data_IF_266491611679
#
_entry.id   IF_266491611679
#
_cell.length_a   1.000
_cell.length_b   1.000
_cell.length_c   1.000
_cell.angle_alpha   90.00
_cell.angle_beta   90.00
_cell.angle_gamma   90.00
#
_symmetry.space_group_name_H-M   'P 1'
#
loop_
_entity.id
_entity.type
_entity.pdbx_description
1 polymer ?
#
# COMPACT_ATOMS: atom_id res chain seq x y z
N UNK A 1 -17.99 11.35 15.36
CA UNK A 1 -16.82 10.40 15.38
C UNK A 1 -16.90 9.47 14.25
N UNK A 2 -15.57 9.63 13.44
CA UNK A 2 -15.60 9.04 12.05
C UNK A 2 -15.34 7.97 12.50
N UNK A 3 -16.12 6.38 11.40
CA UNK A 3 -15.98 4.98 11.52
C UNK A 3 -15.65 4.32 10.54
N UNK A 4 -14.97 3.92 10.08
CA UNK A 4 -15.02 3.17 9.12
C UNK A 4 -15.73 0.90 8.88
N UNK A 5 -16.04 1.06 7.89
CA UNK A 5 -16.96 -0.45 8.06
C UNK A 5 -15.72 -1.30 7.53
N UNK A 6 -15.31 -2.35 8.56
CA UNK A 6 -14.55 -3.68 7.94
C UNK A 6 -15.98 -4.91 7.62
N UNK A 7 -15.10 -4.95 5.66
CA UNK A 7 -15.83 -5.92 5.15
C UNK A 7 -15.94 -7.06 5.63
N UNK A 8 -14.34 -7.61 6.62
CA UNK A 8 -14.06 -8.83 6.30
C UNK A 8 -14.99 -9.14 7.90
N UNK A 9 -14.57 -8.01 8.71
CA UNK A 9 -15.47 -8.21 10.10
C UNK A 9 -16.56 -8.10 10.26
N UNK A 10 -17.50 -7.42 9.08
CA UNK A 10 -18.79 -7.03 9.07
C UNK A 10 -19.23 -5.77 10.02
N UNK A 11 -18.12 -5.40 10.44
CA UNK A 11 -18.43 -4.59 12.12
C UNK A 11 -18.35 -2.95 12.00
N UNK A 12 -18.71 -1.89 12.21
CA UNK A 12 -18.06 -0.29 12.03
C UNK A 12 -16.92 -0.31 13.09
N UNK A 13 -16.26 0.07 13.07
CA UNK A 13 -14.85 0.55 13.53
C UNK A 13 -14.25 2.01 13.70
N UNK A 14 -13.89 2.49 14.94
CA UNK A 14 -13.50 4.00 14.71
C UNK A 14 -12.32 3.96 13.90
N UNK A 15 -11.84 4.91 13.26
CA UNK A 15 -10.99 5.22 12.87
C UNK A 15 -9.49 5.11 13.29
N UNK A 16 -10.07 6.11 14.93
CA UNK A 16 -8.51 5.69 15.83
C UNK A 16 -7.76 4.37 15.88
N UNK A 17 -8.84 3.45 16.11
CA UNK A 17 -8.46 1.71 16.30
C UNK A 17 -8.58 1.11 15.06
N UNK A 18 -8.41 1.60 13.92
CA UNK A 18 -8.23 1.14 12.31
C UNK A 18 -7.37 -0.19 11.70
N UNK A 19 -6.08 0.68 12.20
CA UNK A 19 -5.00 0.08 12.02
C UNK A 19 -4.99 -1.18 12.81
N UNK A 20 -5.35 -1.11 14.71
CA UNK A 20 -4.81 -2.14 15.17
C UNK A 20 -5.73 -3.27 15.02
N UNK A 21 -7.12 -2.63 14.89
CA UNK A 21 -8.41 -3.82 14.10
C UNK A 21 -7.85 -4.25 13.24
N UNK A 22 -7.28 -4.18 11.75
CA UNK A 22 -6.71 -4.93 10.60
C UNK A 22 -5.61 -5.43 11.12
N UNK A 23 -4.95 -5.22 11.81
CA UNK A 23 -3.25 -6.00 12.42
C UNK A 23 -4.32 -6.81 13.56
N UNK A 24 -5.08 -6.80 14.12
CA UNK A 24 -6.15 -7.57 15.21
C UNK A 24 -5.87 -9.63 15.05
N UNK A 25 -5.90 -10.03 15.91
CA UNK A 25 -6.36 -11.66 15.80
C UNK A 25 -7.42 -12.13 14.79
N UNK A 26 -8.16 -11.15 15.39
CA UNK A 26 -9.90 -11.50 15.18
C UNK A 26 -9.98 -11.91 13.72
N UNK A 27 -9.70 -10.60 12.81
CA UNK A 27 -9.56 -9.83 11.80
C UNK A 27 -8.76 -11.15 10.49
N UNK A 28 -7.49 -11.30 11.06
CA UNK A 28 -6.55 -11.99 10.37
C UNK A 28 -6.68 -13.39 10.33
N UNK A 29 -7.76 -13.98 11.62
CA UNK A 29 -8.41 -15.27 11.00
C UNK A 29 -9.37 -15.57 10.36
N UNK A 30 -10.54 -14.55 9.92
CA UNK A 30 -11.32 -14.36 9.35
C UNK A 30 -10.76 -14.07 7.70
N UNK A 31 -9.94 -13.37 7.90
CA UNK A 31 -8.92 -13.30 6.31
C UNK A 31 -8.44 -14.55 5.89
N UNK A 32 -7.93 -15.31 6.91
CA UNK A 32 -7.41 -16.58 6.65
C UNK A 32 -8.50 -17.75 6.08
N UNK A 33 -9.57 -17.69 6.98
CA UNK A 33 -10.95 -18.75 6.27
C UNK A 33 -11.52 -17.78 5.40
N UNK A 34 -11.39 -16.53 4.55
CA UNK A 34 -11.61 -16.26 3.50
C UNK A 34 -10.98 -16.95 2.32
N UNK A 35 -9.87 -16.43 2.56
CA UNK A 35 -8.54 -16.76 1.48
C UNK A 35 -8.80 -18.47 1.34
N UNK A 36 -8.49 -19.52 2.21
CA UNK A 36 -9.31 -20.75 2.11
C UNK A 36 -10.03 -21.25 1.69
N UNK A 37 -11.59 -20.16 1.79
CA UNK A 37 -12.88 -20.46 0.78
C UNK A 37 -12.98 -19.99 -0.56
N UNK A 38 -12.07 -19.44 -0.75
CA UNK A 38 -11.55 -18.57 -2.18
C UNK A 38 -11.17 -19.34 -3.28
N UNK A 39 -10.72 -20.65 -3.20
CA UNK A 39 -10.96 -21.54 -4.27
C UNK A 39 -12.05 -22.41 -4.53
N UNK A 40 -13.61 -21.96 -4.89
CA UNK A 40 -14.27 -22.09 -5.48
C UNK A 40 -14.78 -21.63 -6.78
N UNK A 41 -14.89 -21.69 -7.40
CA UNK A 41 -15.54 -20.98 -9.61
C UNK A 41 -16.72 -20.30 -8.66
N UNK A 42 -17.18 -19.51 -9.03
CA UNK A 42 -18.59 -18.37 -9.11
C UNK A 42 -19.36 -19.25 -9.74
N UNK A 43 -20.54 -19.99 -9.27
CA UNK A 43 -22.07 -19.68 -9.57
C UNK A 43 -22.96 -18.66 -9.44
N UNK A 44 -23.36 -17.97 -10.24
CA UNK A 44 -24.81 -17.08 -10.27
C UNK A 44 -25.61 -18.06 -10.12
N UNK A 45 -26.90 -17.90 -9.21
CA UNK A 45 -28.06 -17.86 -9.23
C UNK A 45 -29.65 -16.89 -8.69
N UNK A 46 -29.92 -16.52 -8.69
CA UNK A 46 -31.02 -15.81 -7.96
C UNK A 46 -32.01 -16.41 -7.51
N UNK A 47 -32.59 -16.09 -6.28
CA UNK A 47 -33.95 -16.58 -6.00
C UNK A 47 -34.04 -15.42 -4.43
N UNK A 48 -35.35 -14.65 -4.49
CA UNK A 48 -36.06 -13.51 -3.51
C UNK A 48 -36.56 -14.82 -2.29
N UNK A 49 -37.29 -14.26 -1.53
CA UNK A 49 -38.26 -14.73 -0.61
C UNK A 49 -37.76 -15.30 0.79
N UNK A 50 -38.34 -14.32 1.54
CA UNK A 50 -39.02 -14.72 3.08
C UNK A 50 -38.78 -15.06 3.93
N UNK A 51 -38.27 -14.84 5.60
CA UNK A 51 -39.39 -15.88 6.29
C UNK A 51 -38.34 -16.31 7.88
N UNK A 52 -38.21 -16.54 8.80
CA UNK A 52 -38.51 -16.81 9.86
C UNK A 52 -37.42 -17.72 10.25
N UNK A 53 -37.05 -17.59 12.29
CA UNK A 53 -36.86 -18.29 12.89
C UNK A 53 -35.72 -19.61 12.79
N UNK A 54 -35.50 -19.15 14.09
CA UNK A 54 -34.66 -20.58 14.80
C UNK A 54 -33.62 -19.93 16.30
N UNK A 55 -33.41 -20.45 17.11
CA UNK A 55 -33.41 -19.74 18.77
C UNK A 55 -32.15 -19.78 19.03
N UNK A 56 -32.72 -19.04 21.03
CA UNK A 56 -31.05 -18.96 21.60
C UNK A 56 -31.13 -20.53 21.69
N UNK A 57 -29.94 -20.62 22.08
CA UNK A 57 -29.29 -21.56 23.29
C UNK A 57 -28.20 -20.65 24.04
N UNK A 58 -28.60 -21.02 25.11
CA UNK A 58 -27.36 -20.86 26.06
C UNK A 58 -26.32 -22.11 26.57
N UNK A 59 -25.53 -22.43 26.65
CA UNK A 59 -25.28 -22.72 28.10
C UNK A 59 -24.23 -22.09 29.23
N UNK A 60 -24.72 -22.44 30.41
CA UNK A 60 -23.73 -22.15 31.15
C UNK A 60 -22.24 -23.19 30.99
N UNK A 61 -21.00 -23.02 31.50
CA UNK A 61 -20.23 -23.69 32.76
C UNK A 61 -19.09 -23.00 33.21
N UNK A 62 -19.36 -22.27 34.56
CA UNK A 62 -18.27 -22.42 35.31
C UNK A 62 -17.46 -23.30 35.99
N UNK A 63 -16.42 -23.37 35.83
CA UNK A 63 -15.44 -24.16 36.20
C UNK A 63 -14.27 -23.89 36.76
N UNK A 64 -13.79 -23.17 37.63
CA UNK A 64 -12.72 -23.62 39.02
C UNK A 64 -11.20 -24.37 38.59
N UNK A 65 -10.12 -23.36 38.52
CA UNK A 65 -8.78 -23.85 39.41
C UNK A 65 -7.72 -22.46 39.04
N UNK A 66 -6.99 -22.34 39.39
CA UNK A 66 -6.53 -22.39 40.71
C UNK A 66 -5.47 -21.71 41.48
N UNK A 67 -5.57 -21.14 42.39
CA UNK A 67 -4.63 -20.50 43.44
C UNK A 67 -3.16 -20.14 42.78
N UNK A 68 -2.78 -19.13 42.96
CA UNK A 68 -1.17 -18.16 43.10
C UNK A 68 -0.95 -17.97 44.52
N UNK A 69 -0.59 -18.73 45.20
CA UNK A 69 0.10 -17.78 46.11
C UNK A 69 1.43 -17.00 46.35
N UNK A 70 0.82 -15.50 46.98
CA UNK A 70 1.50 -14.67 47.39
C UNK A 70 2.28 -14.72 48.37
N UNK A 71 3.83 -14.76 47.81
CA UNK A 71 4.78 -14.76 49.10
C UNK A 71 5.23 -13.59 49.27
N UNK A 72 5.14 -12.65 50.47
CA UNK A 72 5.58 -11.24 50.51
C UNK A 72 6.65 -12.20 51.29
N UNK A 73 8.18 -11.47 51.41
CA UNK A 73 9.34 -11.81 52.45
C UNK A 73 10.28 -10.14 52.41
N UNK A 74 9.89 -9.28 53.03
CA UNK A 74 10.74 -8.58 53.56
C UNK A 74 12.38 -8.95 53.62
N UNK A 75 13.56 -8.18 54.09
CA UNK A 75 14.15 -7.49 54.64
C UNK A 75 15.73 -7.18 54.07
N UNK A 76 16.05 -5.87 54.22
CA UNK A 76 16.83 -4.84 55.23
C UNK A 76 18.42 -5.50 54.21
N UNK A 77 19.22 -3.94 53.82
CA UNK A 77 20.10 -4.02 53.92
C UNK A 77 21.16 -4.17 54.95
N UNK A 78 22.23 -4.52 54.98
CA UNK A 78 23.14 -3.54 55.75
C UNK A 78 24.75 -4.54 55.66
N UNK A 79 25.75 -3.85 55.39
CA UNK A 79 27.47 -4.35 55.01
C UNK A 79 27.72 -5.06 56.48
N UNK A 80 28.74 -5.99 56.58
CA UNK A 80 30.07 -5.87 56.74
C UNK A 80 30.95 -6.94 57.53
N UNK A 81 32.12 -7.44 56.77
CA UNK A 81 33.14 -7.76 57.14
C UNK A 81 33.59 -8.94 57.87
N UNK A 82 33.48 -10.21 57.74
CA UNK A 82 35.22 -10.55 58.31
C UNK A 82 35.49 -12.17 57.43
N UNK A 83 36.71 -12.27 57.08
CA UNK A 83 37.44 -13.75 56.89
C UNK A 83 36.59 -14.82 57.76
N UNK A 84 36.45 -15.60 56.68
CA UNK A 84 36.06 -16.79 57.12
C UNK A 84 36.98 -17.57 56.54
N UNK A 85 37.81 -18.37 57.13
CA UNK A 85 38.04 -19.66 56.99
C UNK A 85 37.99 -20.93 55.75
N UNK A 86 38.79 -21.51 55.26
CA UNK A 86 38.93 -21.91 53.88
C UNK A 86 38.35 -22.92 53.73
N UNK A 87 37.93 -23.58 54.79
CA UNK A 87 37.07 -25.01 54.84
C UNK A 87 35.78 -25.33 54.77
N UNK A 88 35.03 -24.01 54.42
CA UNK A 88 33.82 -24.52 54.47
C UNK A 88 33.13 -24.37 52.94
N UNK A 89 33.90 -24.06 52.00
CA UNK A 89 33.89 -23.85 50.60
C UNK A 89 33.46 -25.51 49.81
N UNK A 90 33.62 -26.87 51.05
CA UNK A 90 33.96 -27.42 50.25
C UNK A 90 32.74 -28.48 50.05
N UNK A 91 31.68 -27.45 50.09
CA UNK A 91 30.75 -28.46 50.20
C UNK A 91 29.79 -28.24 48.40
N UNK A 92 30.52 -26.89 47.57
CA UNK A 92 30.25 -27.05 46.56
C UNK A 92 30.83 -27.90 45.51
N UNK A 93 29.92 -28.95 44.72
CA UNK A 93 30.76 -29.98 44.05
C UNK A 93 32.12 -29.49 43.34
N UNK A 94 32.90 -29.80 42.89
CA UNK A 94 34.16 -29.67 42.02
C UNK A 94 33.53 -29.36 40.76
N UNK A 95 33.20 -28.54 39.77
CA UNK A 95 32.90 -28.33 38.18
C UNK A 95 31.50 -27.81 38.66
N UNK A 96 31.32 -27.12 39.80
CA UNK A 96 29.81 -26.44 40.02
C UNK A 96 30.00 -24.87 39.23
N UNK A 97 31.66 -24.70 39.49
CA UNK A 97 32.03 -23.15 39.24
C UNK A 97 32.88 -23.83 37.45
N UNK A 98 32.41 -22.97 36.72
CA UNK A 98 32.41 -22.90 35.20
C UNK A 98 34.28 -22.99 35.54
N UNK A 99 35.17 -24.00 35.41
CA UNK A 99 36.63 -23.58 35.64
C UNK A 99 37.21 -23.12 34.41
N UNK A 100 37.91 -22.04 34.62
CA UNK A 100 38.32 -20.93 34.16
C UNK A 100 39.15 -21.16 32.97
N UNK A 101 40.00 -22.65 32.94
CA UNK A 101 40.71 -23.41 31.95
C UNK A 101 39.87 -23.91 31.00
N UNK A 102 38.75 -23.92 31.47
CA UNK A 102 38.04 -25.12 30.08
C UNK A 102 37.01 -24.24 29.44
N UNK A 103 36.99 -22.85 29.89
CA UNK A 103 36.33 -21.70 29.44
C UNK A 103 36.86 -20.85 27.95
N UNK A 104 38.01 -20.98 27.75
CA UNK A 104 38.16 -20.56 26.37
C UNK A 104 38.13 -21.39 25.33
N UNK A 105 37.71 -21.03 24.99
CA UNK A 105 36.51 -21.43 23.53
C UNK A 105 37.52 -22.50 23.09
N UNK A 106 37.52 -23.59 22.85
CA UNK A 106 38.49 -24.88 22.38
C UNK A 106 38.38 -23.94 20.86
N UNK A 107 39.74 -24.15 20.41
CA UNK A 107 39.92 -23.64 18.71
C UNK A 107 39.22 -24.34 17.80
N UNK A 108 38.44 -25.47 18.21
CA UNK A 108 37.05 -26.04 17.77
C UNK A 108 36.23 -25.02 17.77
N UNK A 109 35.68 -25.21 19.22
CA UNK A 109 33.89 -23.99 19.20
C UNK A 109 34.37 -22.42 18.15
N UNK A 110 35.91 -22.18 18.56
CA UNK A 110 35.70 -21.23 17.61
C UNK A 110 35.59 -20.77 15.74
N UNK A 111 36.71 -22.06 15.52
CA UNK A 111 36.37 -22.60 14.16
C UNK A 111 34.51 -22.73 13.95
N UNK A 112 34.37 -23.97 14.81
CA UNK A 112 32.55 -23.62 14.49
C UNK A 112 31.65 -22.73 14.67
N UNK A 113 32.13 -21.69 15.49
CA UNK A 113 31.55 -20.41 15.41
C UNK A 113 31.96 -19.47 13.91
N UNK A 114 32.80 -19.62 13.74
CA UNK A 114 33.27 -19.04 12.29
C UNK A 114 32.20 -19.30 11.50
N UNK A 115 32.37 -20.61 11.48
CA UNK A 115 31.36 -21.58 9.96
C UNK A 115 29.96 -20.76 10.08
N UNK A 116 29.31 -20.55 11.36
CA UNK A 116 28.03 -20.84 11.71
C UNK A 116 28.10 -18.96 11.13
N UNK A 117 28.99 -17.88 11.70
CA UNK A 117 29.20 -16.34 11.50
C UNK A 117 29.19 -16.46 9.70
N UNK A 118 29.90 -17.19 9.13
CA UNK A 118 30.26 -17.19 7.44
C UNK A 118 28.96 -17.87 6.86
N UNK A 119 27.61 -19.05 7.61
CA UNK A 119 26.45 -19.41 6.83
C UNK A 119 25.80 -18.18 7.86
N UNK A 120 25.51 -17.45 8.41
CA UNK A 120 24.76 -16.16 8.76
C UNK A 120 24.76 -15.20 7.77
N UNK A 121 26.41 -15.16 7.43
CA UNK A 121 26.43 -13.59 6.62
C UNK A 121 26.26 -14.04 5.07
N UNK A 122 26.46 -15.05 4.97
CA UNK A 122 25.76 -15.44 3.35
C UNK A 122 24.10 -15.39 3.69
N UNK A 123 23.06 -15.86 4.70
CA UNK A 123 22.12 -15.67 4.84
C UNK A 123 21.62 -14.62 5.01
N UNK A 124 22.39 -13.38 5.59
CA UNK A 124 21.73 -12.02 5.72
C UNK A 124 21.63 -11.56 4.37
N UNK A 125 23.18 -11.85 3.29
CA UNK A 125 23.61 -11.03 2.28
C UNK A 125 22.26 -11.63 1.06
N UNK A 126 21.85 -12.97 1.30
CA UNK A 126 20.99 -13.59 -0.06
C UNK A 126 19.44 -12.48 0.81
N UNK A 127 19.04 -12.81 2.21
CA UNK A 127 17.92 -11.89 2.36
C UNK A 127 17.83 -10.27 1.59
N UNK A 128 18.96 -9.81 2.21
CA UNK A 128 19.36 -8.21 1.65
C UNK A 128 19.07 -8.19 0.06
N UNK A 129 19.56 -9.41 -0.63
CA UNK A 129 19.24 -9.35 -2.16
C UNK A 129 17.93 -9.52 -2.69
N UNK A 130 17.64 -9.99 -1.86
CA UNK A 130 15.62 -10.67 -2.13
C UNK A 130 15.27 -9.42 -1.96
N UNK A 131 15.15 -8.31 -1.11
CA UNK A 131 14.75 -7.12 -0.47
C UNK A 131 14.99 -5.81 -1.41
N UNK A 132 16.36 -6.31 -1.88
CA UNK A 132 16.45 -5.19 -3.19
C UNK A 132 16.26 -5.69 -4.31
N UNK A 133 16.00 -6.83 -5.39
CA UNK A 133 15.07 -7.41 -6.01
C UNK A 133 13.25 -7.02 -5.59
N UNK A 134 13.01 -7.10 -4.88
CA UNK A 134 11.55 -6.53 -4.46
C UNK A 134 10.97 -5.16 -4.38
N UNK A 135 12.08 -4.50 -3.90
CA UNK A 135 12.14 -3.45 -4.36
C UNK A 135 12.66 -2.70 -5.44
N UNK A 136 12.96 -3.16 -6.43
CA UNK A 136 13.30 -2.87 -7.66
C UNK A 136 12.21 -3.49 -8.46
N UNK A 137 11.42 -4.69 -8.03
CA UNK A 137 10.34 -4.69 -8.89
C UNK A 137 8.54 -3.93 -8.33
N UNK A 138 8.86 -3.48 -7.20
CA UNK A 138 7.95 -2.31 -6.83
C UNK A 138 7.91 -1.28 -7.27
N UNK A 139 9.13 -0.97 -7.74
CA UNK A 139 9.74 0.20 -8.16
C UNK A 139 9.10 0.52 -10.37
N UNK A 140 9.92 -1.00 -10.35
CA UNK A 140 8.61 -0.87 -11.61
C UNK A 140 7.62 -0.67 -12.30
N UNK A 141 6.68 -1.51 -11.07
CA UNK A 141 5.83 -1.58 -11.46
C UNK A 141 4.59 0.12 -10.95
N UNK A 142 5.26 0.96 -10.39
CA UNK A 142 5.47 1.97 -10.00
C UNK A 142 5.58 3.02 -11.51
N UNK A 143 6.67 3.00 -11.90
CA UNK A 143 7.39 3.53 -13.38
C UNK A 143 6.13 2.95 -14.57
N UNK A 144 5.72 1.78 -14.71
CA UNK A 144 5.14 0.86 -15.86
C UNK A 144 3.33 1.56 -15.65
N UNK A 145 3.24 1.50 -14.48
CA UNK A 145 2.07 2.38 -14.24
C UNK A 145 1.65 3.68 -14.07
N UNK A 146 2.52 4.31 -14.56
CA UNK A 146 2.38 6.22 -14.23
C UNK A 146 3.01 6.01 -16.35
N UNK A 147 3.39 5.75 -16.90
CA UNK A 147 3.71 5.52 -18.09
C UNK A 147 2.38 5.05 -18.72
N UNK A 148 1.66 3.79 -18.31
CA UNK A 148 0.67 3.50 -18.66
C UNK A 148 -0.42 4.33 -19.08
N UNK A 149 -0.54 5.37 -18.06
CA UNK A 149 -1.68 6.45 -18.31
C UNK A 149 -1.38 7.55 -18.55
N UNK A 150 -0.18 7.74 -18.72
CA UNK A 150 0.71 8.88 -19.81
C UNK A 150 -0.03 8.07 -21.64
N UNK A 151 0.23 6.81 -21.72
CA UNK A 151 0.45 6.46 -22.95
C UNK A 151 -1.48 6.69 -23.05
N UNK A 152 -2.37 6.12 -22.58
CA UNK A 152 -3.71 6.53 -22.33
C UNK A 152 -4.17 7.75 -23.24
N UNK A 153 -3.19 8.63 -22.25
CA UNK A 153 -3.38 9.84 -22.40
C UNK A 153 -3.26 10.85 -23.57
N UNK A 154 -2.11 10.31 -23.92
CA UNK A 154 -1.58 10.90 -25.65
C UNK A 154 -2.48 9.52 -26.50
N UNK A 155 -3.09 8.75 -26.48
CA UNK A 155 -4.11 7.86 -27.41
C UNK A 155 -4.87 8.47 -27.32
N UNK A 156 -5.66 9.46 -25.93
CA UNK A 156 -6.70 9.89 -26.32
C UNK A 156 -6.89 11.60 -27.53
N UNK A 157 -5.51 11.68 -26.55
CA UNK A 157 -5.44 13.02 -27.82
C UNK A 157 -4.98 12.49 -29.15
N UNK A 158 -4.43 11.71 -29.60
CA UNK A 158 -4.02 11.47 -30.74
C UNK A 158 -5.55 11.20 -31.40
N UNK A 159 -6.47 10.78 -30.83
CA UNK A 159 -8.31 10.34 -31.27
C UNK A 159 -8.81 11.93 -31.81
N UNK A 160 -7.98 13.08 -30.65
CA UNK A 160 -9.30 13.98 -31.00
C UNK A 160 -8.71 14.70 -32.40
N UNK A 161 -7.02 14.63 -32.33
CA UNK A 161 -6.37 15.18 -34.04
C UNK A 161 -7.06 14.40 -34.79
N UNK A 162 -7.01 13.13 -34.60
CA UNK A 162 -7.24 12.07 -35.86
C UNK A 162 -9.10 12.89 -36.29
N UNK A 163 -9.56 13.29 -35.16
CA UNK A 163 -10.98 13.68 -35.67
C UNK A 163 -11.23 15.31 -36.64
N UNK A 164 -10.71 15.68 -36.15
CA UNK A 164 -9.91 17.12 -36.04
C UNK A 164 -9.46 16.92 -37.38
N UNK A 165 -8.35 16.24 -38.41
CA UNK A 165 -7.97 15.52 -39.61
C UNK A 165 -8.85 15.32 -40.37
N UNK A 166 -10.07 14.20 -39.97
CA UNK A 166 -11.03 14.39 -40.83
C UNK A 166 -12.08 15.14 -40.85
N UNK A 167 -12.10 16.51 -39.78
CA UNK A 167 -13.06 17.63 -40.09
C UNK A 167 -12.81 18.35 -40.98
N UNK A 168 -11.05 18.23 -41.41
CA UNK A 168 -10.67 19.56 -42.30
C UNK A 168 -10.36 18.90 -43.60
N UNK A 169 -10.29 17.61 -43.85
CA UNK A 169 -10.74 17.20 -45.15
C UNK A 169 -12.18 16.66 -45.59
N UNK A 170 -12.76 16.84 -44.88
CA UNK A 170 -14.49 17.13 -44.86
C UNK A 170 -14.33 18.37 -45.55
N UNK A 171 -14.38 19.71 -44.77
CA UNK A 171 -14.08 21.18 -44.83
C UNK A 171 -13.60 20.93 -46.18
N UNK A 172 -12.22 20.54 -46.74
CA UNK A 172 -11.56 20.87 -47.79
C UNK A 172 -12.19 19.95 -48.93
N UNK A 173 -12.67 19.28 -48.96
CA UNK A 173 -13.65 18.52 -50.33
C UNK A 173 -14.96 19.76 -50.59
N UNK A 174 -15.62 19.76 -49.45
CA UNK A 174 -16.38 20.71 -49.49
C UNK A 174 -16.38 21.95 -50.13
N UNK A 175 -14.69 22.22 -49.96
CA UNK A 175 -14.31 24.07 -50.07
C UNK A 175 -14.48 23.32 -51.49
N UNK A 176 -13.41 22.27 -52.03
CA UNK A 176 -13.40 22.00 -53.63
C UNK A 176 -14.79 21.73 -54.33
N UNK A 177 -15.87 21.37 -53.77
CA UNK A 177 -16.87 21.00 -54.53
C UNK A 177 -18.00 22.24 -55.30
N UNK A 178 -17.30 23.59 -53.54
CA UNK A 178 -17.66 24.82 -54.22
C UNK A 178 -16.95 25.74 -55.04
N UNK A 179 -15.60 25.20 -55.61
CA UNK A 179 -14.88 25.56 -56.23
C UNK A 179 -15.36 24.97 -57.70
N UNK A 180 -16.59 25.16 -57.94
CA UNK A 180 -16.73 25.49 -59.31
C UNK A 180 -15.98 26.32 -60.20
N UNK A 181 -15.92 26.33 -61.38
CA UNK A 181 -15.18 27.22 -62.37
C UNK A 181 -16.05 28.71 -62.21
N UNK A 182 -16.10 30.11 -61.74
CA UNK A 182 -16.69 31.15 -62.07
C UNK A 182 -17.13 30.86 -63.81
N UNK A 183 -18.32 30.93 -64.14
CA UNK A 183 -18.71 30.54 -65.61
C UNK A 183 -20.09 31.33 -65.11
N UNK A 184 -20.47 32.87 -65.42
CA UNK A 184 -21.29 33.80 -66.29
C UNK A 184 -22.24 33.10 -65.50
N UNK A 185 -23.36 33.79 -64.12
CA UNK A 185 -24.71 33.87 -64.13
C UNK A 185 -24.73 35.15 -62.84
N UNK A 186 -25.06 36.05 -63.85
CA UNK A 186 -25.65 37.38 -63.32
C UNK A 186 -27.09 37.30 -63.10
N UNK A 187 -26.65 37.43 -61.69
CA UNK A 187 -28.14 37.68 -60.66
C UNK A 187 -28.32 38.51 -59.63
N UNK A 188 -29.36 39.87 -60.63
CA UNK A 188 -29.50 40.73 -59.88
C UNK A 188 -29.37 40.66 -58.32
N UNK A 189 -28.45 41.56 -58.01
CA UNK A 189 -28.48 41.86 -56.34
C UNK A 189 -28.82 43.34 -56.39
N UNK A 190 -30.18 43.29 -55.52
CA UNK A 190 -30.85 43.87 -55.08
C UNK A 190 -31.23 43.80 -53.54
N UNK A 191 -30.71 45.10 -52.86
CA UNK A 191 -30.80 45.52 -51.53
C UNK A 191 -29.62 45.28 -50.61
N UNK A 192 -28.49 46.16 -50.15
CA UNK A 192 -27.93 46.38 -49.39
C UNK A 192 -28.15 47.39 -47.85
N UNK A 193 -27.78 46.21 -47.28
CA UNK A 193 -27.18 46.56 -45.88
C UNK A 193 -26.15 46.31 -45.34
N UNK A 194 -25.25 46.94 -45.91
CA UNK A 194 -23.95 47.18 -45.48
C UNK A 194 -23.89 47.57 -44.00
N UNK A 195 -23.90 46.56 -42.96
CA UNK A 195 -23.14 46.87 -41.56
C UNK A 195 -21.81 46.77 -41.66
N UNK A 196 -21.22 47.68 -41.78
CA UNK A 196 -19.90 48.44 -41.50
C UNK A 196 -18.53 47.52 -40.68
N UNK A 197 -17.95 46.88 -41.08
CA UNK A 197 -16.64 46.38 -40.20
C UNK A 197 -15.65 47.34 -40.03
N UNK A 198 -15.66 47.50 -38.29
CA UNK A 198 -14.68 47.94 -37.96
C UNK A 198 -14.60 48.28 -36.40
N UNK A 199 -14.48 46.76 -35.37
CA UNK A 199 -13.76 47.72 -34.75
C UNK A 199 -12.98 45.93 -34.11
N UNK A 200 -12.03 45.64 -34.46
CA UNK A 200 -11.32 44.57 -34.25
C UNK A 200 -10.28 44.74 -32.89
N UNK A 201 -11.15 44.96 -31.44
CA UNK A 201 -10.83 45.05 -30.29
C UNK A 201 -10.40 43.45 -29.77
N UNK A 202 -10.11 42.49 -30.21
CA UNK A 202 -9.60 41.26 -29.56
C UNK A 202 -8.30 41.07 -29.19
N UNK A 203 -7.48 42.18 -29.10
CA UNK A 203 -6.13 42.30 -28.53
C UNK A 203 -5.84 43.24 -27.62
N UNK A 204 -5.22 41.82 -26.67
CA UNK A 204 -4.29 42.34 -25.15
C UNK A 204 -5.52 41.92 -23.79
N UNK A 205 -6.35 40.83 -24.46
CA UNK A 205 -7.16 40.57 -23.17
C UNK A 205 -7.01 39.08 -22.59
N UNK A 206 -5.83 38.30 -23.19
CA UNK A 206 -5.20 36.49 -22.89
C UNK A 206 -3.93 36.71 -21.86
N UNK A 207 -4.60 37.06 -20.54
CA UNK A 207 -3.49 37.11 -19.75
C UNK A 207 -2.68 35.87 -19.60
N UNK A 208 -2.48 35.05 -21.09
CA UNK A 208 -1.96 34.17 -21.13
C UNK A 208 0.13 34.47 -20.85
N UNK A 209 0.10 35.47 -21.41
CA UNK A 209 1.78 35.67 -21.06
C UNK A 209 2.14 36.18 -20.25
N UNK A 210 2.59 35.36 -19.31
CA UNK A 210 3.11 35.43 -18.21
C UNK A 210 4.55 35.13 -18.32
N UNK A 211 4.61 35.08 -19.57
CA UNK A 211 6.46 35.82 -19.99
C UNK A 211 6.89 37.09 -20.29
N UNK A 212 5.79 37.62 -20.30
CA UNK A 212 5.82 39.48 -20.35
C UNK A 212 5.57 40.25 -18.86
N UNK A 213 5.31 39.34 -17.63
CA UNK A 213 4.93 39.52 -16.47
C UNK A 213 6.04 39.50 -15.48
N UNK A 214 7.67 40.41 -16.15
CA UNK A 214 8.45 40.97 -15.82
C UNK A 214 8.15 41.50 -14.77
N UNK A 215 7.99 41.40 -13.41
CA UNK A 215 8.28 41.91 -12.27
C UNK A 215 9.13 43.67 -12.49
N UNK A 216 8.55 44.74 -12.24
CA UNK A 216 9.44 45.51 -11.35
C UNK A 216 8.93 46.04 -10.11
#
# INVERSE_FOLDING_TARGET
>A
MSTKFCQVCAQPVSLKIWTAHVKGRKHLQKVQEAKSKGQKPVTSSHAAATGSKHPLPVPDSDLVSAKRARVETTATESASSKSADVNELSFIPSGFFDDAAQNNKTDAEVAKQKLLDAEYAKFMNEVASAEAEVAIEDEGDVKTFTHERQMESIDATIKYWQAFNELEKRKEALAEKKHVPDGDVDVDMEDAQAADNDDSSDDDLDGTNWRKRTMF
#
